data_IF_388624634371
#
_entry.id   IF_388624634371
#
_cell.length_a   1.000
_cell.length_b   1.000
_cell.length_c   1.000
_cell.angle_alpha   90.00
_cell.angle_beta   90.00
_cell.angle_gamma   90.00
#
_symmetry.space_group_name_H-M   'P 1'
#
loop_
_entity.id
_entity.type
_entity.pdbx_description
1 polymer ?
#
# COMPACT_ATOMS: atom_id res chain seq x y z
N UNK A 1 -44.50 5.62 7.79
CA UNK A 1 -43.56 6.68 7.98
C UNK A 1 -42.80 6.56 8.50
N UNK A 2 -41.52 7.22 8.73
CA UNK A 2 -40.69 6.17 10.05
C UNK A 2 -39.52 5.41 8.79
N UNK A 3 -38.27 5.43 8.27
CA UNK A 3 -37.29 4.68 8.18
C UNK A 3 -36.12 4.57 9.19
N UNK A 4 -36.11 3.10 9.28
CA UNK A 4 -35.00 2.51 10.55
C UNK A 4 -33.96 2.66 9.61
N UNK A 5 -33.04 3.83 9.36
CA UNK A 5 -31.28 3.88 9.23
C UNK A 5 -30.94 4.03 10.50
N UNK A 6 -29.81 3.22 10.23
CA UNK A 6 -29.19 3.49 11.54
C UNK A 6 -29.11 2.21 12.39
N UNK A 7 -28.50 1.14 11.90
CA UNK A 7 -27.24 0.73 13.00
C UNK A 7 -26.46 -0.28 11.83
N UNK A 8 -25.52 0.48 10.88
CA UNK A 8 -24.25 -0.84 10.70
C UNK A 8 -23.42 -0.01 11.44
N UNK A 9 -23.19 -0.06 12.52
CA UNK A 9 -22.02 -0.23 13.50
C UNK A 9 -21.46 -1.78 13.25
N UNK A 10 -21.38 -2.32 11.78
CA UNK A 10 -20.41 -3.43 11.54
C UNK A 10 -18.80 -2.96 11.35
N UNK A 11 -18.79 -3.88 12.72
CA UNK A 11 -17.24 -4.04 13.11
C UNK A 11 -16.03 -4.34 12.40
N UNK A 12 -15.73 -3.77 11.03
CA UNK A 12 -14.65 -4.36 10.19
C UNK A 12 -13.20 -3.72 10.41
N UNK A 13 -12.98 -5.15 11.64
CA UNK A 13 -11.37 -5.60 12.18
C UNK A 13 -11.38 -6.72 11.65
N UNK A 14 -9.95 -6.54 10.78
CA UNK A 14 -9.38 -7.63 10.46
C UNK A 14 -9.11 -9.05 10.36
N UNK A 15 -7.97 -9.12 9.08
CA UNK A 15 -7.03 -10.56 8.63
C UNK A 15 -6.59 -10.68 7.38
N UNK A 16 -5.53 -9.60 6.98
CA UNK A 16 -4.11 -10.39 6.84
C UNK A 16 -3.77 -11.44 5.94
N UNK A 17 -3.07 -11.00 5.00
CA UNK A 17 -1.98 -11.77 3.89
C UNK A 17 -1.57 -11.38 2.82
N UNK A 18 -0.69 -10.24 2.02
CA UNK A 18 0.01 -10.08 1.19
C UNK A 18 -0.45 -10.54 -0.35
N UNK A 19 0.04 -9.00 -1.24
CA UNK A 19 0.72 -8.38 -1.51
C UNK A 19 0.20 -6.53 -1.42
N UNK A 20 -0.36 -6.23 -0.52
CA UNK A 20 -0.19 -5.22 -0.01
C UNK A 20 0.12 -5.16 1.87
N UNK A 21 1.07 -5.92 1.95
CA UNK A 21 1.92 -5.72 3.04
C UNK A 21 2.37 -4.18 3.84
N UNK A 22 1.69 -3.59 2.77
CA UNK A 22 1.63 -1.85 2.97
C UNK A 22 0.34 -1.41 3.38
N UNK A 23 -0.87 -1.86 3.53
CA UNK A 23 -1.58 -1.77 4.38
C UNK A 23 -1.09 -1.72 5.85
N UNK A 24 -0.02 -0.85 5.83
CA UNK A 24 0.28 -0.65 7.40
C UNK A 24 -0.79 -0.29 8.06
N UNK A 25 -1.10 -0.62 9.71
CA UNK A 25 -1.97 0.05 10.34
C UNK A 25 -2.26 1.52 10.26
N UNK A 26 -2.68 2.46 9.23
CA UNK A 26 -3.17 3.50 9.15
C UNK A 26 -4.58 3.87 9.92
N UNK A 27 -4.78 4.93 10.26
CA UNK A 27 -5.53 4.84 11.16
C UNK A 27 -7.10 5.15 10.50
N UNK A 28 -8.23 5.02 11.10
CA UNK A 28 -9.75 4.78 10.53
C UNK A 28 -9.94 6.28 9.94
N UNK A 29 -9.50 7.30 10.88
CA UNK A 29 -8.98 8.89 10.60
C UNK A 29 -8.20 8.86 9.06
N UNK A 30 -7.01 8.41 9.04
CA UNK A 30 -6.51 8.24 7.70
C UNK A 30 -6.86 7.81 6.96
N UNK A 31 -7.63 6.83 7.26
CA UNK A 31 -8.62 6.25 5.54
C UNK A 31 -9.38 7.25 5.16
N UNK A 32 -10.10 7.79 6.43
CA UNK A 32 -11.23 8.94 5.81
C UNK A 32 -10.65 10.38 4.87
N UNK A 33 -9.58 10.62 5.35
CA UNK A 33 -8.71 11.39 5.04
C UNK A 33 -8.31 11.31 3.58
N UNK A 34 -7.92 9.93 2.96
CA UNK A 34 -7.51 9.87 1.71
C UNK A 34 -8.59 9.18 0.97
N UNK A 35 -9.56 8.60 1.69
CA UNK A 35 -11.35 8.61 0.89
C UNK A 35 -11.43 10.44 0.42
N UNK A 36 -11.61 11.16 1.20
CA UNK A 36 -12.02 12.60 0.77
C UNK A 36 -11.04 13.48 0.00
N UNK A 37 -9.40 13.10 0.02
CA UNK A 37 -8.62 13.37 -0.84
C UNK A 37 -8.84 12.70 -2.09
N UNK A 38 -9.13 11.62 -2.28
CA UNK A 38 -9.46 10.81 -3.32
C UNK A 38 -10.45 11.55 -3.99
N UNK A 39 -11.64 11.78 -3.26
CA UNK A 39 -13.19 12.12 -3.76
C UNK A 39 -12.98 13.70 -4.13
N UNK A 40 -11.98 14.30 -3.63
CA UNK A 40 -11.87 16.02 -4.35
C UNK A 40 -10.95 16.29 -5.66
N UNK A 41 -10.43 15.29 -5.39
CA UNK A 41 -9.56 15.32 -6.85
C UNK A 41 -9.87 14.49 -7.88
N UNK A 42 -11.56 13.99 -8.02
CA UNK A 42 -11.63 12.79 -8.92
C UNK A 42 -13.86 13.05 -9.33
N UNK A 43 -13.56 13.47 -10.47
CA UNK A 43 -15.72 14.29 -10.96
C UNK A 43 -15.78 12.64 -11.04
N UNK A 44 -15.74 11.75 -10.46
CA UNK A 44 -16.03 10.47 -10.54
C UNK A 44 -17.50 10.31 -9.39
N UNK A 45 -18.71 9.58 -10.31
CA UNK A 45 -19.87 10.10 -9.36
C UNK A 45 -19.88 8.60 -8.38
N UNK A 46 -20.47 8.85 -7.15
CA UNK A 46 -20.71 8.04 -5.96
C UNK A 46 -21.03 6.65 -6.14
N UNK A 47 -22.11 6.66 -6.85
CA UNK A 47 -22.18 4.96 -7.48
C UNK A 47 -21.03 4.49 -8.32
N UNK A 48 -20.10 5.06 -9.17
CA UNK A 48 -18.45 4.65 -9.43
C UNK A 48 -17.74 4.37 -8.53
N UNK A 49 -17.70 5.03 -7.67
CA UNK A 49 -16.69 5.03 -6.69
C UNK A 49 -17.09 4.16 -5.58
N UNK A 50 -18.24 3.91 -5.67
CA UNK A 50 -18.99 2.72 -4.26
C UNK A 50 -18.45 1.35 -5.13
N UNK A 51 -18.72 1.33 -6.88
CA UNK A 51 -18.42 0.23 -7.47
C UNK A 51 -17.16 -0.15 -7.68
N UNK A 52 -16.10 1.04 -7.73
CA UNK A 52 -14.91 0.42 -7.91
C UNK A 52 -14.06 0.30 -6.85
N UNK A 53 -14.90 0.85 -5.71
CA UNK A 53 -14.25 0.40 -4.55
C UNK A 53 -14.29 -1.40 -3.80
N UNK A 54 -15.73 -1.72 -4.30
CA UNK A 54 -16.11 -3.49 -4.35
C UNK A 54 -15.23 -4.27 -5.19
N UNK A 55 -14.48 -3.76 -6.47
CA UNK A 55 -13.74 -3.93 -7.06
C UNK A 55 -12.51 -4.25 -6.92
N UNK A 56 -12.15 -3.26 -6.38
CA UNK A 56 -10.73 -3.19 -5.53
C UNK A 56 -11.19 -4.32 -4.27
N UNK A 57 -11.74 -4.21 -3.70
CA UNK A 57 -12.11 -5.14 -2.71
C UNK A 57 -12.21 -6.90 -2.87
N UNK A 58 -12.75 -7.01 -4.00
CA UNK A 58 -12.80 -8.15 -4.68
C UNK A 58 -11.14 -8.95 -4.95
N UNK A 59 -10.37 -7.65 -5.90
CA UNK A 59 -9.11 -8.61 -5.99
C UNK A 59 -8.56 -8.69 -4.69
N UNK A 60 -8.61 -7.57 -4.07
CA UNK A 60 -8.00 -8.05 -2.54
C UNK A 60 -7.97 -9.41 -2.15
N UNK A 61 -9.43 -9.78 -1.95
CA UNK A 61 -9.68 -11.04 -1.23
C UNK A 61 -9.38 -11.95 -1.92
N UNK A 62 -9.45 -12.18 -3.70
CA UNK A 62 -8.54 -12.96 -4.36
C UNK A 62 -7.11 -13.60 -4.61
N UNK A 63 -6.41 -12.09 -4.50
CA UNK A 63 -4.95 -12.21 -4.64
C UNK A 63 -4.47 -12.97 -2.82
N UNK A 64 -5.38 -12.58 -1.59
CA UNK A 64 -5.12 -12.75 -0.31
C UNK A 64 -5.25 -14.31 -0.54
N UNK A 65 -6.43 -14.96 -1.30
CA UNK A 65 -6.68 -16.40 -1.21
C UNK A 65 -5.76 -17.32 -2.16
N UNK A 66 -5.02 -16.87 -3.26
CA UNK A 66 -4.07 -17.29 -3.97
C UNK A 66 -2.52 -17.30 -3.84
N UNK A 67 -2.32 -16.30 -2.60
CA UNK A 67 -1.84 -16.08 -2.07
C UNK A 67 -1.56 -17.75 -0.55
N UNK A 68 -2.63 -17.68 0.11
CA UNK A 68 -3.12 -18.94 0.69
C UNK A 68 -2.66 -20.35 0.30
N UNK A 69 -3.19 -20.36 -1.56
CA UNK A 69 -3.21 -21.71 -1.75
C UNK A 69 -2.44 -22.31 -3.08
N UNK A 70 -1.32 -20.93 -3.44
CA UNK A 70 -0.48 -21.29 -4.29
C UNK A 70 0.89 -20.78 -3.81
N UNK A 71 0.67 -20.03 -2.37
CA UNK A 71 2.08 -19.51 -2.24
C UNK A 71 2.36 -18.07 -2.88
N UNK A 72 3.82 -17.97 -3.05
CA UNK A 72 4.92 -16.84 -3.37
C UNK A 72 4.76 -17.40 -5.03
N UNK A 73 4.33 -18.42 -5.69
CA UNK A 73 4.63 -18.62 -7.16
C UNK A 73 3.59 -17.57 -7.54
N UNK A 74 2.00 -18.41 -7.11
CA UNK A 74 1.19 -16.76 -7.88
C UNK A 74 1.27 -16.26 -7.51
N UNK A 75 2.01 -15.17 -6.94
CA UNK A 75 2.29 -13.87 -6.72
C UNK A 75 2.96 -13.23 -7.67
N UNK A 76 4.48 -13.90 -8.40
CA UNK A 76 5.23 -14.03 -9.42
C UNK A 76 4.15 -13.59 -10.57
N UNK A 77 3.70 -14.61 -11.09
CA UNK A 77 2.50 -14.47 -12.03
C UNK A 77 1.53 -13.07 -12.37
N UNK A 78 1.54 -12.74 -10.91
CA UNK A 78 0.92 -11.59 -10.76
C UNK A 78 1.12 -10.35 -10.32
N UNK A 79 2.54 -10.25 -10.43
CA UNK A 79 3.26 -9.25 -10.22
C UNK A 79 3.36 -8.37 -11.38
N UNK A 80 3.28 -6.87 -11.47
CA UNK A 80 3.40 -5.88 -12.46
C UNK A 80 1.77 -5.77 -13.61
N UNK A 81 0.81 -7.07 -12.98
CA UNK A 81 -0.50 -6.81 -13.51
C UNK A 81 -1.37 -5.77 -13.06
N UNK A 82 -2.21 -4.85 -13.44
CA UNK A 82 -3.19 -4.09 -13.19
C UNK A 82 -4.83 -4.71 -12.68
N UNK A 83 -4.42 -5.89 -12.35
CA UNK A 83 -5.80 -6.52 -12.26
C UNK A 83 -7.29 -5.62 -11.53
N UNK A 84 -7.00 -4.57 -10.84
CA UNK A 84 -7.94 -3.80 -10.65
C UNK A 84 -8.43 -2.56 -11.41
N UNK A 85 -7.46 -1.94 -12.63
CA UNK A 85 -7.33 -0.90 -13.45
C UNK A 85 -8.27 -2.55 -14.60
N UNK A 86 -8.08 -3.40 -14.76
CA UNK A 86 -8.82 -4.71 -16.25
C UNK A 86 -9.91 -4.73 -15.29
N UNK A 87 -10.44 -5.20 -14.29
CA UNK A 87 -11.45 -5.04 -13.88
C UNK A 87 -12.80 -4.18 -13.72
N UNK A 88 -11.87 -2.85 -13.16
CA UNK A 88 -13.03 -1.63 -13.31
C UNK A 88 -12.79 -1.15 -15.02
N UNK A 89 -12.27 -1.73 -15.83
CA UNK A 89 -12.29 -1.07 -17.05
C UNK A 89 -13.51 -2.50 -18.09
N UNK A 90 -13.60 -3.91 -17.10
CA UNK A 90 -14.32 -4.08 -18.12
C UNK A 90 -16.02 -4.21 -16.49
N UNK A 91 -15.97 -3.37 -15.82
CA UNK A 91 -17.39 -3.53 -15.10
C UNK A 91 -18.48 -2.55 -16.32
N UNK A 92 -19.35 -2.95 -16.71
CA UNK A 92 -20.38 -2.73 -17.94
C UNK A 92 -21.05 -1.22 -17.03
N UNK A 93 -21.52 -1.35 -15.66
CA UNK A 93 -22.01 -0.70 -15.05
C UNK A 93 -21.03 1.13 -14.69
N UNK A 94 -20.08 1.03 -14.29
CA UNK A 94 -19.06 1.89 -14.35
C UNK A 94 -19.12 2.84 -15.48
N UNK A 95 -19.80 4.05 -15.22
CA UNK A 95 -19.96 4.96 -16.64
C UNK A 95 -18.56 5.81 -16.47
N UNK A 96 -18.28 6.06 -15.58
CA UNK A 96 -16.48 6.73 -15.99
C UNK A 96 -15.66 5.88 -15.43
N UNK A 97 -14.92 5.21 -16.30
CA UNK A 97 -13.76 4.13 -16.25
C UNK A 97 -12.89 5.30 -15.50
N UNK A 98 -12.25 6.23 -16.63
CA UNK A 98 -11.16 7.19 -16.33
C UNK A 98 -11.03 7.56 -14.77
N UNK A 99 -12.36 8.26 -14.53
CA UNK A 99 -12.37 8.81 -13.01
C UNK A 99 -12.41 7.93 -11.71
N UNK A 100 -12.98 6.98 -12.21
CA UNK A 100 -12.85 5.78 -11.26
C UNK A 100 -11.28 5.04 -11.48
N UNK A 101 -10.65 4.91 -12.28
CA UNK A 101 -9.12 4.41 -11.57
C UNK A 101 -8.40 5.22 -11.45
N UNK A 102 -8.76 6.79 -11.49
CA UNK A 102 -7.96 7.59 -11.33
C UNK A 102 -8.11 7.99 -9.93
N UNK A 103 -9.83 7.88 -9.19
CA UNK A 103 -9.83 7.92 -7.74
C UNK A 103 -9.29 6.20 -6.84
N UNK A 104 -9.18 5.42 -7.43
CA UNK A 104 -8.76 4.60 -6.98
C UNK A 104 -7.33 4.47 -6.74
N UNK A 105 -6.60 4.93 -7.83
CA UNK A 105 -5.00 5.18 -7.62
C UNK A 105 -4.77 6.40 -6.99
N UNK A 106 -5.42 7.66 -6.54
CA UNK A 106 -5.24 8.45 -5.41
C UNK A 106 -5.45 7.90 -4.29
N UNK A 107 -6.67 7.09 -3.91
CA UNK A 107 -6.76 6.24 -2.84
C UNK A 107 -5.70 5.65 -2.26
N UNK A 108 -5.44 4.71 -3.23
CA UNK A 108 -4.14 3.83 -2.94
C UNK A 108 -2.96 4.83 -2.71
N UNK A 109 -2.33 5.60 -3.14
CA UNK A 109 -1.29 6.49 -3.17
C UNK A 109 -1.10 7.62 -1.96
N UNK A 110 -2.51 8.23 -1.25
CA UNK A 110 -2.63 8.69 -0.15
C UNK A 110 -2.30 8.00 1.34
N UNK A 111 -3.30 6.21 0.81
CA UNK A 111 -3.40 5.60 2.03
C UNK A 111 -1.64 4.88 2.53
N UNK A 112 -1.12 4.74 0.77
CA UNK A 112 0.50 4.43 0.96
C UNK A 112 1.29 5.44 2.21
N UNK A 113 1.03 6.63 1.39
CA UNK A 113 1.96 7.81 2.18
C UNK A 113 1.58 7.63 3.89
N UNK A 114 0.43 7.83 4.11
CA UNK A 114 0.06 7.83 5.44
C UNK A 114 0.57 6.31 6.51
N UNK A 115 0.35 5.56 5.56
CA UNK A 115 1.27 4.34 5.62
C UNK A 115 2.58 4.56 6.05
N UNK A 116 3.66 4.72 5.13
CA UNK A 116 4.87 5.34 5.18
C UNK A 116 4.70 6.38 6.35
N UNK A 117 4.54 7.64 6.70
CA UNK A 117 4.66 8.48 7.61
C UNK A 117 4.50 7.54 9.03
N UNK A 118 3.27 6.48 9.35
CA UNK A 118 2.77 5.69 10.48
C UNK A 118 3.87 4.92 10.30
N UNK A 119 4.73 4.14 9.72
CA UNK A 119 5.79 3.11 10.03
C UNK A 119 6.75 3.95 10.38
N UNK A 120 7.29 5.36 9.59
CA UNK A 120 8.36 6.28 10.18
C UNK A 120 8.63 6.67 11.81
N UNK A 121 7.15 7.53 11.92
CA UNK A 121 6.97 7.61 13.60
C UNK A 121 6.90 6.26 14.42
N UNK A 122 7.03 5.26 14.29
CA UNK A 122 7.22 4.29 14.87
C UNK A 122 8.50 3.94 15.03
N UNK A 123 9.29 4.09 14.19
CA UNK A 123 10.75 3.55 13.97
C UNK A 123 11.51 4.59 14.44
N UNK A 124 11.98 5.17 15.35
CA UNK A 124 13.03 5.97 15.71
C UNK A 124 14.33 6.13 15.14
N UNK A 125 14.85 4.45 14.86
CA UNK A 125 16.07 4.51 13.34
C UNK A 125 15.64 5.07 12.66
N UNK A 126 14.94 4.85 11.44
CA UNK A 126 14.22 5.15 10.45
C UNK A 126 13.88 6.20 10.19
N UNK A 127 13.44 7.23 11.18
CA UNK A 127 13.55 8.49 11.68
C UNK A 127 14.80 9.15 11.42
N UNK A 128 15.26 9.13 12.23
CA UNK A 128 16.86 9.40 12.32
C UNK A 128 17.68 9.28 11.38
N UNK A 129 17.62 8.19 10.37
CA UNK A 129 17.70 7.65 9.05
C UNK A 129 17.82 8.69 7.91
N UNK A 130 16.57 8.84 8.11
CA UNK A 130 15.97 10.45 7.31
C UNK A 130 16.25 11.21 7.31
N UNK A 131 16.58 11.86 8.46
CA UNK A 131 16.71 13.30 9.00
C UNK A 131 16.14 14.47 8.17
N UNK A 132 14.68 14.56 7.63
CA UNK A 132 14.11 15.24 6.61
C UNK A 132 14.61 15.56 5.54
N UNK A 133 15.62 14.28 5.37
CA UNK A 133 16.61 14.27 3.83
C UNK A 133 15.67 13.70 2.67
N UNK A 134 14.94 12.87 3.03
CA UNK A 134 13.74 12.88 1.84
C UNK A 134 12.67 13.39 1.85
N UNK A 135 11.51 13.95 1.21
CA UNK A 135 10.38 14.36 1.25
C UNK A 135 9.40 13.53 1.04
N UNK A 136 7.90 13.27 1.31
CA UNK A 136 7.14 12.18 1.63
C UNK A 136 7.19 11.41 0.05
N UNK A 137 7.73 12.55 -1.34
CA UNK A 137 7.12 11.61 -2.21
C UNK A 137 8.20 10.93 -2.36
N UNK A 138 9.67 10.88 -2.11
CA UNK A 138 10.79 10.55 -2.32
C UNK A 138 10.58 9.43 -1.84
N UNK A 139 10.29 9.25 -0.59
CA UNK A 139 10.37 7.98 0.59
C UNK A 139 8.93 7.22 0.00
N UNK A 140 7.98 7.81 -0.85
CA UNK A 140 6.77 7.23 -1.78
C UNK A 140 7.45 6.28 -2.83
N UNK A 141 8.47 6.71 -3.16
CA UNK A 141 9.03 6.11 -4.35
C UNK A 141 9.89 5.04 -4.25
N UNK A 142 10.68 5.50 -3.01
CA UNK A 142 11.69 4.21 -2.75
C UNK A 142 10.74 3.46 -2.29
N UNK A 143 9.88 3.65 -0.99
CA UNK A 143 8.96 2.34 -0.66
C UNK A 143 8.56 1.41 -1.98
N UNK A 144 8.00 1.98 -3.13
CA UNK A 144 7.03 1.74 -4.01
C UNK A 144 8.07 0.82 -4.99
N UNK A 145 9.60 1.27 -4.94
CA UNK A 145 10.97 0.72 -5.17
C UNK A 145 11.20 -0.49 -4.97
N UNK A 146 11.17 -0.25 -3.81
CA UNK A 146 11.22 -2.06 -2.85
C UNK A 146 9.85 -2.62 -2.59
N UNK A 147 8.45 -2.57 -2.85
CA UNK A 147 7.62 -3.63 -3.27
C UNK A 147 7.84 -4.16 -4.19
N UNK A 148 8.04 -3.09 -6.01
CA UNK A 148 8.39 -4.07 -6.93
C UNK A 148 9.58 -4.84 -7.08
N UNK A 149 10.81 -4.50 -6.49
CA UNK A 149 11.58 -5.15 -6.55
C UNK A 149 11.75 -6.52 -5.99
N UNK A 150 10.96 -6.94 -4.51
CA UNK A 150 10.83 -8.00 -3.94
C UNK A 150 9.05 -8.78 -4.37
N UNK A 151 8.83 -7.91 -5.22
CA UNK A 151 7.59 -9.01 -5.84
C UNK A 151 7.93 -9.21 -6.86
N UNK A 152 8.67 -8.56 -7.67
CA UNK A 152 9.32 -8.83 -9.47
C UNK A 152 10.80 -10.17 -9.10
N UNK A 153 11.09 -10.30 -8.02
CA UNK A 153 12.30 -10.97 -7.71
C UNK A 153 12.13 -12.49 -7.37
N UNK A 154 11.07 -12.77 -6.85
CA UNK A 154 10.84 -13.73 -5.84
C UNK A 154 11.37 -13.73 -4.29
N UNK A 155 11.66 -12.25 -4.33
CA UNK A 155 12.25 -12.11 -2.69
C UNK A 155 14.15 -11.86 -2.34
N UNK A 156 14.45 -12.13 -3.39
CA UNK A 156 15.92 -12.10 -3.51
C UNK A 156 16.55 -11.08 -4.49
N UNK A 157 16.59 -9.65 -3.62
CA UNK A 157 17.17 -8.56 -4.39
C UNK A 157 18.35 -8.47 -3.36
N UNK A 158 19.45 -8.16 -4.37
CA UNK A 158 20.74 -7.73 -3.67
C UNK A 158 20.70 -6.11 -3.40
N UNK A 159 21.72 -5.42 -2.30
CA UNK A 159 21.67 -4.28 -1.59
C UNK A 159 21.90 -3.54 -2.90
N UNK A 160 22.80 -3.56 -3.73
CA UNK A 160 23.50 -2.74 -4.91
C UNK A 160 22.65 -2.46 -5.82
N UNK A 161 22.01 -3.83 -6.23
CA UNK A 161 20.16 -3.79 -6.93
C UNK A 161 19.23 -3.13 -6.27
N UNK A 162 19.01 -2.84 -5.37
CA UNK A 162 18.35 -1.97 -5.13
C UNK A 162 18.72 -0.46 -4.58
N UNK A 163 19.73 -0.15 -4.21
CA UNK A 163 20.10 1.18 -4.56
C UNK A 163 20.58 1.63 -5.49
N UNK A 164 20.88 1.18 -6.81
CA UNK A 164 20.32 1.38 -8.24
C UNK A 164 18.97 1.74 -8.52
N UNK A 165 17.86 0.80 -8.34
CA UNK A 165 16.48 1.17 -8.57
C UNK A 165 16.38 2.49 -7.48
N UNK A 166 16.45 2.89 -5.95
CA UNK A 166 16.65 4.00 -5.95
C UNK A 166 16.95 5.06 -6.56
N UNK A 167 18.38 4.97 -6.68
CA UNK A 167 19.04 5.80 -7.81
C UNK A 167 18.13 5.87 -9.09
N UNK A 168 17.64 5.44 -10.10
CA UNK A 168 16.99 5.47 -10.76
C UNK A 168 15.43 6.10 -10.28
N UNK A 169 14.61 5.64 -9.70
CA UNK A 169 13.20 6.42 -8.89
C UNK A 169 13.51 7.66 -8.62
N UNK A 170 14.61 8.12 -8.15
CA UNK A 170 14.85 9.30 -7.02
C UNK A 170 15.86 10.04 -7.49
N UNK A 171 16.50 10.25 -8.82
CA UNK A 171 17.23 11.09 -9.79
C UNK A 171 18.76 11.22 -9.10
N UNK A 172 18.92 10.54 -8.02
CA UNK A 172 20.06 11.22 -6.77
C UNK A 172 20.72 10.06 -6.58
N UNK A 173 21.61 10.13 -6.20
CA UNK A 173 22.73 9.01 -5.68
C UNK A 173 22.55 9.23 -4.02
N UNK A 174 22.58 10.12 -3.77
CA UNK A 174 22.36 10.97 -2.41
C UNK A 174 21.38 10.09 -1.83
N UNK A 175 20.11 11.16 -2.57
CA UNK A 175 18.95 10.39 -2.20
C UNK A 175 18.46 8.46 -2.01
N UNK A 176 19.78 8.06 -2.68
CA UNK A 176 19.16 6.56 -3.15
C UNK A 176 19.96 6.15 -1.90
N UNK A 177 21.42 6.50 -1.61
CA UNK A 177 21.53 5.93 -0.30
C UNK A 177 20.69 6.33 0.96
N UNK A 178 20.52 7.64 1.39
CA UNK A 178 19.25 7.57 2.37
C UNK A 178 18.15 6.77 2.67
N UNK A 179 17.91 6.59 1.32
CA UNK A 179 16.92 5.64 0.95
C UNK A 179 16.90 4.22 1.64
N UNK A 180 18.29 3.82 1.05
CA UNK A 180 18.75 2.44 1.67
C UNK A 180 19.20 2.33 3.42
N UNK A 181 19.46 3.66 3.71
CA UNK A 181 19.33 3.74 5.07
C UNK A 181 18.11 3.64 5.80
N UNK A 182 17.30 4.27 5.13
CA UNK A 182 15.78 4.48 5.67
C UNK A 182 15.22 2.82 5.78
N UNK A 183 15.53 2.28 4.75
CA UNK A 183 14.80 1.18 4.31
C UNK A 183 15.15 -0.33 5.13
N UNK A 184 16.36 -0.31 5.31
CA UNK A 184 17.07 -1.12 6.39
C UNK A 184 16.88 -0.52 7.82
N UNK A 185 16.90 0.49 8.38
CA UNK A 185 16.70 0.83 9.88
C UNK A 185 14.64 0.45 9.68
N UNK A 186 14.19 0.49 8.90
CA UNK A 186 12.53 -0.10 8.90
C UNK A 186 12.53 -1.82 8.92
N UNK A 187 13.51 -2.26 8.19
CA UNK A 187 13.23 -3.56 8.60
C UNK A 187 13.71 -3.70 9.56
N UNK A 188 15.24 -3.48 10.33
CA UNK A 188 15.48 -4.04 11.72
C UNK A 188 14.25 -3.78 12.54
N UNK A 189 13.84 -2.52 12.35
CA UNK A 189 12.72 -2.14 13.32
C UNK A 189 11.10 -3.51 13.21
N UNK A 190 10.87 -3.56 12.16
CA UNK A 190 10.02 -4.63 12.11
C UNK A 190 10.38 -6.44 12.38
N UNK A 191 11.88 -6.67 12.22
CA UNK A 191 12.56 -7.93 12.68
C UNK A 191 12.30 -7.91 14.21
N UNK A 192 13.00 -6.68 15.25
CA UNK A 192 12.74 -6.46 16.79
C UNK A 192 10.94 -6.15 16.89
N UNK A 193 10.19 -5.71 16.69
CA UNK A 193 8.74 -6.18 16.41
C UNK A 193 8.22 -7.46 16.33
N UNK A 194 8.52 -8.28 15.44
CA UNK A 194 8.28 -10.02 15.16
C UNK A 194 9.38 -10.18 16.37
N UNK A 195 10.10 -10.13 17.10
CA UNK A 195 10.74 -11.47 17.52
C UNK A 195 9.94 -11.17 19.15
N UNK A 196 9.87 -9.32 19.56
CA UNK A 196 9.38 -8.78 20.92
C UNK A 196 8.21 -9.74 21.05
N UNK A 197 6.86 -9.99 19.89
CA UNK A 197 5.66 -10.29 19.63
C UNK A 197 5.90 -12.44 19.93
N UNK A 198 6.73 -12.42 19.74
CA UNK A 198 7.21 -13.97 20.10
C UNK A 198 7.49 -14.39 20.79
N UNK A 199 8.33 -13.91 21.82
CA UNK A 199 8.91 -13.71 23.18
C UNK A 199 7.70 -13.71 24.43
N UNK A 200 6.45 -12.76 23.71
CA UNK A 200 5.36 -12.25 24.61
C UNK A 200 4.17 -13.29 24.54
N UNK A 201 4.42 -14.35 24.20
CA UNK A 201 3.76 -15.96 23.90
C UNK A 201 3.97 -16.85 24.30
N UNK A 202 5.25 -16.65 24.75
CA UNK A 202 6.06 -18.24 25.93
C UNK A 202 5.74 -17.26 27.28
#
# INVERSE_FOLDING_TARGET
>A
MASQALCLTATLVLLIAAPCAFCAKISAEDKNVCFQEATESSSVSEEDKARALEISHQVHREMVQMFKEKGKEAMKELAGKDMVGEKVDAAEDIKDKVAAKNFLKALGQCAMTKGISSSLMRCQKAKEANNDRLTAEDLQKALFTVKKAYTGSGGAVSEEDLEKKFTEALGSEEKAKVAMEVHKALHECAMEFKSSKAAKKE
#
